data_IF_231637438924
#
_entry.id   IF_231637438924
#
_cell.length_a   1.000
_cell.length_b   1.000
_cell.length_c   1.000
_cell.angle_alpha   90.00
_cell.angle_beta   90.00
_cell.angle_gamma   90.00
#
_symmetry.space_group_name_H-M   'P 1'
#
loop_
_entity.id
_entity.type
_entity.pdbx_description
1 polymer ?
#
# COMPACT_ATOMS: atom_id res chain seq x y z
N UNK A 1 6.44 26.01 47.52
CA UNK A 1 5.52 24.93 47.37
C UNK A 1 4.89 24.67 46.12
N UNK A 2 5.62 23.55 45.77
CA UNK A 2 5.56 21.68 45.04
C UNK A 2 4.30 22.48 43.98
N UNK A 3 4.29 22.62 42.98
CA UNK A 3 3.55 22.45 41.72
C UNK A 3 3.39 20.46 41.69
N UNK A 4 2.54 20.01 41.57
CA UNK A 4 1.94 17.88 41.19
C UNK A 4 2.09 18.19 39.65
N UNK A 5 2.98 17.63 38.88
CA UNK A 5 3.24 17.48 37.21
C UNK A 5 2.59 15.58 37.44
N UNK A 6 1.31 16.00 36.99
CA UNK A 6 1.06 14.63 36.38
C UNK A 6 1.71 14.22 35.08
N UNK A 7 2.16 12.99 34.96
CA UNK A 7 2.83 12.60 33.53
C UNK A 7 1.83 11.70 32.89
N UNK A 8 1.66 12.39 31.51
CA UNK A 8 0.91 11.76 30.36
C UNK A 8 1.30 10.00 30.58
N UNK A 9 0.51 9.20 30.71
CA UNK A 9 0.95 7.80 30.10
C UNK A 9 0.40 7.68 28.49
N UNK A 10 1.35 7.71 27.73
CA UNK A 10 1.39 7.55 26.20
C UNK A 10 1.14 6.13 26.38
N UNK A 11 0.05 6.03 25.97
CA UNK A 11 -0.55 4.55 25.60
C UNK A 11 -0.32 4.24 23.70
N UNK A 12 1.25 3.24 24.05
CA UNK A 12 1.57 2.98 22.63
C UNK A 12 0.45 1.30 22.03
N UNK A 13 -0.46 1.92 21.45
CA UNK A 13 -0.87 1.07 20.83
C UNK A 13 -0.21 0.54 19.40
N UNK A 14 0.20 -0.17 19.04
CA UNK A 14 1.36 -0.80 17.92
C UNK A 14 0.21 -1.88 17.22
N UNK A 15 -0.58 -1.09 16.47
CA UNK A 15 -1.50 -1.79 15.69
C UNK A 15 -0.83 -1.86 14.54
N UNK A 16 -0.62 -3.12 13.73
CA UNK A 16 -0.44 -3.64 12.97
C UNK A 16 -0.84 -3.32 11.92
N UNK A 17 0.28 -2.21 10.87
CA UNK A 17 -0.64 -2.17 9.63
C UNK A 17 0.82 -2.02 8.65
N UNK A 18 0.53 -3.14 7.60
CA UNK A 18 1.44 -3.08 6.48
C UNK A 18 0.69 -4.31 5.64
N UNK A 19 -0.11 -3.55 4.68
CA UNK A 19 0.94 -3.97 3.06
C UNK A 19 -0.43 -3.40 1.79
N UNK A 20 0.24 -2.32 1.29
CA UNK A 20 0.36 -2.54 0.06
C UNK A 20 0.76 -0.84 -0.47
N UNK A 21 2.20 -0.62 -0.93
CA UNK A 21 2.80 0.13 -2.11
C UNK A 21 3.27 -1.29 -2.51
N UNK A 22 3.16 -0.73 -4.23
CA UNK A 22 4.22 -1.63 -5.24
C UNK A 22 3.51 -1.42 -6.46
N UNK A 23 4.10 -0.46 -7.35
CA UNK A 23 4.61 -0.62 -8.53
C UNK A 23 6.12 -1.55 -8.35
N UNK A 24 6.38 -2.43 -8.58
CA UNK A 24 7.73 -3.15 -8.81
C UNK A 24 9.05 -2.72 -7.75
N UNK A 25 8.72 -3.17 -6.48
CA UNK A 25 9.18 -4.34 -5.81
C UNK A 25 9.64 -5.59 -6.57
N UNK A 26 10.86 -6.23 -6.86
CA UNK A 26 11.59 -7.00 -6.50
C UNK A 26 10.64 -8.06 -5.95
N UNK A 27 10.68 -9.78 -6.06
CA UNK A 27 10.23 -10.68 -5.65
C UNK A 27 10.71 -9.92 -3.35
N UNK A 28 11.13 -9.28 -3.33
CA UNK A 28 11.25 -9.31 -1.60
C UNK A 28 10.49 -8.25 -1.32
N UNK A 29 9.45 -8.96 -0.69
CA UNK A 29 8.85 -7.64 0.75
C UNK A 29 9.56 -6.62 0.79
N UNK A 30 8.60 -6.07 1.46
CA UNK A 30 9.04 -4.22 1.73
C UNK A 30 10.28 -4.00 2.25
N UNK A 31 11.57 -3.84 1.79
CA UNK A 31 12.79 -3.76 2.02
C UNK A 31 12.99 -2.67 3.28
N UNK A 32 13.62 -3.19 4.19
CA UNK A 32 13.90 -2.43 5.19
C UNK A 32 14.78 -1.41 4.96
N UNK A 33 14.30 -0.68 6.16
CA UNK A 33 15.14 0.73 5.59
C UNK A 33 16.54 0.55 5.74
N UNK A 34 17.71 1.39 4.87
CA UNK A 34 18.92 1.19 4.64
C UNK A 34 19.83 1.04 5.93
N UNK A 35 20.37 0.28 6.48
CA UNK A 35 20.56 -0.64 7.76
C UNK A 35 19.89 -1.12 9.12
N UNK A 36 18.64 -1.19 8.37
CA UNK A 36 17.85 -2.34 9.54
C UNK A 36 18.06 -3.55 9.20
N UNK A 37 18.18 -4.47 9.90
CA UNK A 37 18.80 -6.10 10.25
C UNK A 37 17.52 -6.41 10.66
N UNK A 38 16.87 -7.71 9.80
CA UNK A 38 15.93 -8.48 10.35
C UNK A 38 16.79 -10.05 10.69
N UNK A 39 15.95 -11.18 11.61
CA UNK A 39 16.51 -12.14 11.82
C UNK A 39 15.58 -12.87 12.46
N UNK A 40 15.37 -14.54 11.93
CA UNK A 40 14.59 -15.20 13.33
C UNK A 40 14.49 -16.41 13.18
N UNK A 41 14.05 -16.71 14.63
CA UNK A 41 13.95 -18.33 14.64
C UNK A 41 13.31 -18.36 14.71
N UNK A 42 12.55 -19.90 15.04
CA UNK A 42 11.87 -21.01 14.98
C UNK A 42 11.77 -21.38 16.12
N UNK A 43 10.96 -21.37 16.88
CA UNK A 43 11.01 -22.21 18.41
C UNK A 43 9.49 -23.00 18.58
N UNK A 44 9.51 -23.89 19.55
CA UNK A 44 8.53 -24.96 19.61
C UNK A 44 8.25 -25.10 21.31
N UNK A 45 7.19 -24.93 21.43
CA UNK A 45 6.92 -24.90 23.15
C UNK A 45 5.84 -25.28 23.70
N UNK A 46 5.40 -25.54 25.24
CA UNK A 46 3.79 -26.06 25.28
C UNK A 46 3.06 -24.18 26.11
N UNK A 47 1.95 -24.19 25.24
CA UNK A 47 0.98 -23.58 26.05
C UNK A 47 0.74 -23.44 27.04
N UNK A 48 1.20 -22.51 27.98
CA UNK A 48 0.53 -22.33 29.33
C UNK A 48 -0.62 -21.58 29.56
N UNK A 49 -0.83 -20.54 28.80
CA UNK A 49 -2.26 -19.72 28.68
C UNK A 49 -2.52 -19.57 27.84
N UNK A 50 -3.95 -19.30 27.82
CA UNK A 50 -4.91 -19.19 26.19
C UNK A 50 -5.19 -16.99 26.38
N UNK A 51 -5.19 -16.75 25.40
CA UNK A 51 -5.76 -15.12 25.55
C UNK A 51 -6.87 -15.17 24.11
N UNK A 52 -8.17 -14.81 24.42
CA UNK A 52 -9.04 -14.82 23.31
C UNK A 52 -9.83 -13.40 23.77
N UNK A 53 -10.26 -13.00 22.62
CA UNK A 53 -11.66 -11.72 22.68
C UNK A 53 -12.50 -11.55 21.50
N UNK A 54 -13.43 -11.37 21.37
CA UNK A 54 -14.11 -11.01 20.32
C UNK A 54 -15.04 -10.18 20.46
N UNK A 55 -14.96 -9.10 19.79
CA UNK A 55 -16.01 -8.03 19.44
C UNK A 55 -15.94 -7.12 18.50
N UNK A 56 -17.73 -7.17 17.76
CA UNK A 56 -18.27 -7.41 16.55
C UNK A 56 -17.51 -8.37 15.83
N UNK A 57 -17.56 -9.08 15.79
CA UNK A 57 -17.33 -10.31 14.97
C UNK A 57 -15.50 -10.58 14.44
N UNK A 58 -14.82 -9.41 15.32
CA UNK A 58 -13.39 -9.39 15.38
C UNK A 58 -12.90 -10.18 16.49
N UNK A 59 -11.99 -10.96 16.14
CA UNK A 59 -11.53 -12.19 16.82
C UNK A 59 -9.84 -11.85 17.25
N UNK A 60 -9.76 -12.30 18.61
CA UNK A 60 -8.02 -11.85 18.90
C UNK A 60 -7.84 -13.21 19.85
N UNK A 61 -6.92 -13.92 19.30
CA UNK A 61 -6.06 -15.09 20.18
C UNK A 61 -4.88 -15.00 20.12
N UNK A 62 -4.32 -15.20 21.57
CA UNK A 62 -2.61 -15.32 21.66
C UNK A 62 -2.56 -16.33 22.46
N UNK A 63 -1.59 -16.47 23.05
CA UNK A 63 -0.58 -17.84 23.78
C UNK A 63 0.49 -17.68 24.53
N UNK A 64 0.19 -17.33 25.87
CA UNK A 64 1.42 -17.47 26.80
C UNK A 64 2.33 -18.78 26.76
N UNK A 65 3.25 -18.56 26.50
CA UNK A 65 4.20 -19.99 26.28
C UNK A 65 6.14 -19.69 27.09
N UNK A 66 6.75 -20.54 27.66
CA UNK A 66 7.84 -20.28 28.17
C UNK A 66 8.92 -20.29 26.89
N UNK A 67 9.49 -18.68 27.28
CA UNK A 67 11.08 -18.46 25.83
C UNK A 67 11.99 -18.73 26.49
N UNK A 68 13.13 -19.73 27.16
CA UNK A 68 13.86 -19.26 27.83
C UNK A 68 13.74 -19.27 29.35
N UNK A 69 14.06 -18.21 29.82
CA UNK A 69 14.31 -17.71 31.47
C UNK A 69 12.93 -16.52 31.36
N UNK A 70 12.15 -16.60 30.37
CA UNK A 70 11.00 -15.51 30.46
C UNK A 70 9.57 -16.39 29.79
N UNK A 71 8.69 -15.52 30.35
CA UNK A 71 7.23 -16.05 29.91
C UNK A 71 6.70 -14.68 28.44
N UNK A 72 6.43 -15.25 27.42
CA UNK A 72 6.33 -14.30 26.22
C UNK A 72 5.27 -14.78 25.75
N UNK A 73 4.16 -13.47 24.87
CA UNK A 73 3.12 -13.91 24.66
C UNK A 73 3.38 -14.10 22.87
N UNK A 74 2.55 -15.10 22.20
CA UNK A 74 2.81 -15.46 21.32
C UNK A 74 1.26 -15.00 20.37
N UNK A 75 1.30 -14.50 19.26
CA UNK A 75 0.30 -13.60 18.83
C UNK A 75 -0.21 -14.54 18.08
N UNK A 76 -0.96 -15.05 17.35
CA UNK A 76 -1.63 -15.41 16.04
C UNK A 76 -2.45 -13.99 15.47
N UNK A 77 -1.83 -13.56 14.29
CA UNK A 77 -2.11 -12.37 13.82
C UNK A 77 -3.39 -12.45 12.72
N UNK A 78 -3.67 -14.08 12.74
CA UNK A 78 -5.02 -14.41 11.68
C UNK A 78 -5.96 -14.86 13.08
N UNK A 79 -5.56 -15.00 14.25
CA UNK A 79 -6.80 -15.60 15.20
C UNK A 79 -7.96 -16.16 14.56
N UNK A 80 -6.63 -17.31 14.30
CA UNK A 80 -7.34 -18.60 13.70
C UNK A 80 -6.99 -19.89 14.24
N UNK A 81 -6.36 -19.93 15.07
CA UNK A 81 -5.84 -21.17 16.43
C UNK A 81 -6.66 -21.08 16.89
N UNK A 82 -6.55 -22.50 17.48
CA UNK A 82 -7.72 -23.32 18.81
C UNK A 82 -6.85 -23.97 19.79
N UNK A 83 -5.71 -23.59 19.67
CA UNK A 83 -4.55 -24.43 21.06
C UNK A 83 -5.72 -23.95 22.32
N UNK A 84 -5.14 -24.99 22.93
CA UNK A 84 -5.66 -25.49 24.29
C UNK A 84 -4.44 -25.27 25.11
N UNK A 85 -4.22 -24.98 26.59
CA UNK A 85 -3.45 -24.98 27.56
C UNK A 85 -2.88 -26.62 27.24
N UNK A 86 -1.67 -26.60 27.42
CA UNK A 86 -0.34 -27.80 27.33
C UNK A 86 -0.60 -28.46 25.71
N UNK A 87 -1.17 -27.73 24.88
CA UNK A 87 -0.77 -28.07 23.45
C UNK A 87 0.98 -27.45 22.87
N UNK A 88 1.37 -27.74 21.99
CA UNK A 88 2.56 -27.85 21.82
C UNK A 88 2.75 -26.91 20.33
N UNK A 89 3.00 -25.64 20.67
CA UNK A 89 2.69 -24.60 19.11
C UNK A 89 4.18 -24.39 18.55
N UNK A 90 4.41 -24.58 17.64
CA UNK A 90 5.58 -23.84 16.56
C UNK A 90 6.03 -22.16 16.27
N UNK A 91 6.64 -21.43 16.44
CA UNK A 91 6.67 -20.31 16.52
C UNK A 91 7.37 -19.51 16.58
N UNK A 92 7.38 -18.42 15.43
CA UNK A 92 8.48 -17.48 14.96
C UNK A 92 8.75 -16.69 16.36
N UNK A 93 10.12 -16.35 16.74
CA UNK A 93 11.11 -14.97 16.99
C UNK A 93 11.50 -14.36 16.28
N UNK A 94 11.12 -13.40 15.77
CA UNK A 94 11.64 -12.21 15.01
C UNK A 94 12.25 -11.56 15.57
N UNK A 95 13.64 -10.83 15.76
CA UNK A 95 14.39 -9.57 15.65
C UNK A 95 14.69 -8.86 14.88
N UNK A 96 14.46 -7.63 14.98
CA UNK A 96 14.54 -6.11 14.28
C UNK A 96 15.17 -5.23 15.11
N UNK A 97 16.53 -4.67 13.86
CA UNK A 97 17.14 -3.15 14.24
C UNK A 97 16.60 -2.29 12.91
N UNK A 98 16.35 -0.99 13.58
CA UNK A 98 15.93 -0.49 12.66
C UNK A 98 16.48 0.84 13.55
N UNK A 99 17.11 1.73 12.26
CA UNK A 99 17.59 2.91 12.60
C UNK A 99 16.86 3.61 12.50
N UNK A 100 17.07 4.40 13.95
CA UNK A 100 16.17 6.04 13.85
C UNK A 100 17.36 7.16 14.07
N UNK A 101 16.90 8.30 13.50
CA UNK A 101 17.45 9.38 13.78
C UNK A 101 18.10 9.78 15.69
N UNK A 102 17.06 9.36 16.27
CA UNK A 102 17.16 9.37 17.49
C UNK A 102 17.72 8.41 18.60
N UNK A 103 18.17 7.04 17.56
CA UNK A 103 18.82 6.35 18.37
C UNK A 103 18.70 4.94 17.84
N UNK A 104 19.04 3.51 17.57
CA UNK A 104 18.80 2.41 16.95
C UNK A 104 17.31 1.89 18.04
N UNK A 105 16.26 1.56 17.51
CA UNK A 105 15.40 0.79 17.82
C UNK A 105 15.52 -0.61 17.72
N UNK A 106 15.59 -1.84 18.57
CA UNK A 106 15.74 -2.99 18.97
C UNK A 106 14.75 -3.90 19.77
N UNK A 107 14.30 -4.50 18.60
CA UNK A 107 12.80 -5.28 18.78
C UNK A 107 12.99 -6.87 18.64
N UNK A 108 12.02 -7.61 19.79
CA UNK A 108 11.29 -9.15 19.73
C UNK A 108 9.85 -8.72 19.38
N UNK A 109 10.12 -9.90 18.15
CA UNK A 109 8.34 -10.39 18.21
C UNK A 109 7.84 -11.33 18.20
N UNK A 110 7.30 -11.96 18.70
CA UNK A 110 6.47 -13.63 18.51
C UNK A 110 5.51 -13.98 18.10
N UNK A 111 5.13 -14.53 16.86
CA UNK A 111 4.14 -15.18 16.03
C UNK A 111 3.50 -16.39 15.95
N UNK A 112 2.60 -17.22 16.23
CA UNK A 112 2.38 -18.08 15.56
C UNK A 112 2.85 -18.43 14.37
N UNK A 113 3.21 -19.57 13.91
CA UNK A 113 3.58 -20.22 12.64
C UNK A 113 2.48 -20.93 12.27
N UNK A 114 1.64 -20.68 10.98
CA UNK A 114 0.77 -21.64 10.48
C UNK A 114 -0.11 -22.43 11.17
N UNK A 115 -1.24 -21.87 11.97
CA UNK A 115 -2.11 -22.28 13.29
C UNK A 115 -2.93 -23.34 11.99
N UNK A 116 -3.01 -24.77 12.71
CA UNK A 116 -3.89 -26.31 12.26
C UNK A 116 -5.30 -25.74 12.49
N UNK A 117 -5.84 -25.76 11.61
CA UNK A 117 -7.15 -25.29 11.32
C UNK A 117 -8.31 -26.06 12.54
N UNK A 118 -9.19 -25.45 12.93
CA UNK A 118 -10.33 -25.66 14.45
C UNK A 118 -10.15 -27.15 14.15
N UNK A 119 -10.06 -28.28 14.88
CA UNK A 119 -11.03 -29.56 14.68
C UNK A 119 -12.29 -29.11 15.22
N UNK A 120 -13.30 -29.69 13.80
CA UNK A 120 -14.86 -29.29 14.07
C UNK A 120 -15.30 -28.21 13.41
N UNK A 121 -14.55 -27.51 12.53
CA UNK A 121 -15.01 -26.55 11.31
C UNK A 121 -14.23 -27.63 10.24
N UNK A 122 -15.40 -28.00 9.58
CA UNK A 122 -15.03 -29.23 8.02
C UNK A 122 -14.17 -27.83 7.45
N UNK A 123 -13.50 -28.47 6.30
CA UNK A 123 -12.17 -28.03 5.61
C UNK A 123 -12.75 -26.45 5.47
N UNK A 124 -12.10 -25.46 6.03
CA UNK A 124 -11.73 -24.08 5.11
C UNK A 124 -11.36 -24.23 4.28
N UNK A 125 -11.74 -24.46 2.67
CA UNK A 125 -10.76 -25.41 1.89
C UNK A 125 -9.42 -23.97 1.67
N UNK A 126 -8.26 -24.87 1.94
CA UNK A 126 -7.28 -24.44 2.05
C UNK A 126 -7.02 -23.41 0.49
N UNK A 127 -7.00 -22.54 0.50
CA UNK A 127 -6.90 -21.06 -1.10
C UNK A 127 -5.33 -21.63 -1.17
N UNK A 128 -6.08 -23.39 -2.29
CA UNK A 128 -4.77 -23.81 -2.37
C UNK A 128 -4.12 -22.53 -2.94
N UNK A 129 -2.57 -22.00 -3.48
CA UNK A 129 -1.99 -21.19 -3.90
C UNK A 129 -2.17 -21.57 -5.22
N UNK A 130 -2.73 -20.59 -6.42
CA UNK A 130 -3.04 -20.88 -7.85
C UNK A 130 -1.99 -21.86 -8.67
N UNK A 131 -2.12 -22.99 -9.19
CA UNK A 131 -0.99 -23.38 -9.64
C UNK A 131 0.25 -22.57 -10.37
N UNK A 132 1.39 -22.91 -10.47
CA UNK A 132 2.57 -21.83 -10.66
C UNK A 132 2.49 -21.19 -11.96
N UNK A 133 1.45 -21.76 -12.68
CA UNK A 133 1.67 -20.97 -14.11
C UNK A 133 0.36 -20.13 -14.17
N UNK A 134 -0.55 -20.07 -13.28
CA UNK A 134 -1.47 -19.28 -12.91
C UNK A 134 -0.88 -17.81 -11.76
N UNK A 135 0.08 -18.20 -11.01
CA UNK A 135 0.31 -17.20 -10.79
C UNK A 135 1.58 -16.77 -11.77
N UNK A 136 2.05 -17.11 -12.55
CA UNK A 136 2.93 -16.71 -13.12
C UNK A 136 2.28 -16.11 -13.73
N UNK A 137 0.78 -16.07 -14.72
CA UNK A 137 0.03 -15.38 -15.53
C UNK A 137 -0.26 -14.02 -14.73
N UNK A 138 -1.01 -14.27 -13.57
CA UNK A 138 -1.50 -12.98 -12.78
C UNK A 138 -0.69 -12.20 -12.13
N UNK A 139 0.62 -12.33 -12.15
CA UNK A 139 2.12 -11.80 -12.15
C UNK A 139 2.30 -10.78 -13.34
N UNK A 140 2.25 -11.25 -14.67
CA UNK A 140 2.17 -10.28 -15.71
C UNK A 140 0.90 -9.40 -15.88
N UNK A 141 -0.40 -10.22 -15.74
CA UNK A 141 -1.26 -9.39 -15.39
C UNK A 141 -1.20 -7.76 -14.55
N UNK A 142 -0.60 -8.17 -13.65
CA UNK A 142 -0.55 -7.06 -12.26
C UNK A 142 0.97 -6.35 -12.97
N UNK A 143 1.72 -6.57 -13.67
CA UNK A 143 2.59 -6.14 -14.64
C UNK A 143 2.46 -5.42 -15.63
N UNK A 144 0.90 -5.38 -16.24
CA UNK A 144 0.31 -4.38 -17.84
C UNK A 144 0.81 -5.67 -18.48
N UNK A 145 0.66 -7.20 -18.38
CA UNK A 145 0.67 -7.96 -20.05
C UNK A 145 -0.71 -7.90 -20.68
N UNK A 146 -1.43 -7.19 -20.93
CA UNK A 146 -2.59 -7.83 -21.61
C UNK A 146 -2.85 -8.93 -22.14
N UNK A 147 -2.25 -9.55 -22.45
CA UNK A 147 -2.31 -11.01 -23.03
C UNK A 147 -2.21 -12.17 -22.12
N UNK A 148 -2.20 -11.66 -20.51
CA UNK A 148 -2.48 -12.36 -19.52
C UNK A 148 -3.87 -11.94 -18.84
N UNK A 149 -4.77 -11.40 -19.56
CA UNK A 149 -6.34 -10.88 -19.17
C UNK A 149 -7.01 -12.08 -20.11
N UNK A 150 -7.50 -12.46 -19.70
CA UNK A 150 -8.85 -13.48 -19.69
C UNK A 150 -10.04 -12.81 -19.89
N UNK A 151 -10.29 -11.97 -19.16
CA UNK A 151 -11.96 -11.15 -19.28
C UNK A 151 -11.64 -9.63 -18.46
N UNK A 152 -12.96 -9.18 -18.80
CA UNK A 152 -12.54 -7.34 -18.93
C UNK A 152 -12.21 -7.18 -17.89
N UNK A 153 -12.55 -7.41 -16.68
CA UNK A 153 -12.03 -6.89 -15.04
C UNK A 153 -11.07 -7.36 -15.14
N UNK A 154 -9.87 -8.20 -15.70
CA UNK A 154 -8.56 -8.76 -15.40
C UNK A 154 -7.89 -7.62 -16.53
N UNK A 155 -8.73 -7.18 -17.41
CA UNK A 155 -7.79 -6.16 -18.80
C UNK A 155 -8.15 -4.81 -18.13
N UNK A 156 -8.82 -4.72 -17.11
CA UNK A 156 -9.00 -3.33 -16.33
C UNK A 156 -8.25 -2.74 -15.32
N UNK A 157 -7.77 -4.07 -14.59
CA UNK A 157 -6.44 -4.49 -13.58
C UNK A 157 -5.61 -4.08 -14.66
N UNK A 158 -5.11 -4.52 -15.65
CA UNK A 158 -3.79 -4.36 -16.35
C UNK A 158 -3.54 -3.01 -17.24
N UNK A 159 -4.37 -2.44 -18.04
CA UNK A 159 -4.46 -1.43 -18.78
C UNK A 159 -4.03 -0.13 -18.08
N UNK A 160 -3.98 0.18 -16.87
CA UNK A 160 -3.13 1.40 -16.37
C UNK A 160 -1.48 1.09 -16.55
N UNK A 161 -1.47 0.03 -15.88
CA UNK A 161 0.27 -0.04 -16.06
C UNK A 161 0.38 -0.51 -17.56
N UNK A 162 -0.16 -0.64 -18.49
CA UNK A 162 0.05 -1.13 -19.84
C UNK A 162 0.17 0.47 -20.53
N UNK A 163 -0.74 1.18 -20.48
CA UNK A 163 -0.36 3.18 -20.86
C UNK A 163 1.00 3.39 -20.31
N UNK A 164 0.53 3.44 -18.87
CA UNK A 164 1.72 4.25 -18.27
C UNK A 164 3.35 3.78 -18.98
N UNK A 165 3.63 2.00 -19.41
CA UNK A 165 4.43 1.61 -19.86
C UNK A 165 4.90 1.82 -21.46
N UNK A 166 3.77 2.19 -22.19
CA UNK A 166 3.65 2.52 -23.89
C UNK A 166 4.16 3.80 -23.23
N UNK A 167 3.23 5.10 -22.68
CA UNK A 167 4.12 6.11 -22.91
C UNK A 167 5.35 6.04 -22.38
N UNK A 168 6.12 5.25 -21.76
CA UNK A 168 7.64 5.60 -21.18
C UNK A 168 8.40 4.97 -22.24
N UNK A 169 7.43 4.20 -23.12
CA UNK A 169 8.42 3.49 -24.10
C UNK A 169 8.04 4.17 -25.50
N UNK A 170 7.41 5.73 -25.37
CA UNK A 170 7.34 6.59 -26.60
C UNK A 170 6.11 5.83 -28.01
N UNK A 171 5.77 5.24 -27.04
CA UNK A 171 4.49 5.06 -27.65
C UNK A 171 3.12 5.02 -27.50
N UNK A 172 3.52 6.62 -27.99
CA UNK A 172 2.06 7.92 -27.45
C UNK A 172 0.91 7.10 -27.95
N UNK A 173 0.43 6.82 -29.46
CA UNK A 173 -0.63 6.10 -30.40
C UNK A 173 -1.24 4.95 -29.21
N UNK A 174 -0.48 3.99 -28.87
CA UNK A 174 -0.59 2.75 -27.81
C UNK A 174 -0.64 3.03 -26.49
N UNK A 175 -0.91 4.10 -26.05
CA UNK A 175 -0.83 4.86 -24.63
C UNK A 175 -1.80 5.76 -25.04
N UNK A 176 -1.94 6.28 -26.10
CA UNK A 176 -3.59 6.84 -25.89
C UNK A 176 -4.72 5.69 -25.68
N UNK A 177 -4.68 4.88 -26.86
CA UNK A 177 -5.49 4.10 -26.77
C UNK A 177 -5.57 3.29 -25.60
N UNK A 178 -4.81 2.49 -25.00
CA UNK A 178 -5.04 1.92 -23.74
C UNK A 178 -5.47 2.83 -22.96
N UNK A 179 -4.99 4.22 -22.56
CA UNK A 179 -5.81 4.92 -21.22
C UNK A 179 -7.21 5.69 -21.60
N UNK A 180 -7.47 5.68 -22.97
CA UNK A 180 -9.05 6.30 -23.12
C UNK A 180 -9.86 5.04 -23.26
N UNK A 181 -9.42 3.51 -23.66
CA UNK A 181 -10.28 2.21 -23.10
C UNK A 181 -10.21 1.95 -21.80
N UNK A 182 -9.01 2.24 -21.10
CA UNK A 182 -9.41 2.63 -19.53
C UNK A 182 -10.55 3.29 -19.28
N UNK A 183 -10.52 4.80 -19.50
CA UNK A 183 -11.30 5.15 -18.92
C UNK A 183 -13.27 5.47 -19.33
N UNK A 184 -12.69 4.72 -20.19
CA UNK A 184 -14.26 4.49 -20.96
C UNK A 184 -15.02 3.23 -20.05
N UNK A 185 -13.61 1.89 -19.41
CA UNK A 185 -14.22 0.80 -18.38
C UNK A 185 -14.41 1.83 -17.61
N UNK A 186 -13.93 2.46 -16.93
CA UNK A 186 -13.78 3.18 -15.31
C UNK A 186 -15.19 2.96 -14.46
N UNK A 187 -16.20 3.68 -15.58
CA UNK A 187 -17.54 3.85 -15.07
C UNK A 187 -18.23 2.83 -14.67
N UNK A 188 -17.61 1.06 -15.22
CA UNK A 188 -18.23 0.12 -14.78
C UNK A 188 -17.85 -0.30 -13.56
N UNK A 189 -16.76 0.23 -13.05
CA UNK A 189 -15.77 -0.06 -12.06
C UNK A 189 -15.89 0.46 -10.85
N UNK A 190 -17.19 1.06 -10.46
CA UNK A 190 -17.37 2.86 -9.68
C UNK A 190 -17.10 2.21 -8.13
N UNK A 191 -17.72 0.69 -7.73
CA UNK A 191 -17.24 0.15 -6.53
C UNK A 191 -16.20 -0.33 -6.63
N UNK A 192 -15.12 -0.81 -7.36
CA UNK A 192 -13.99 -1.81 -7.14
C UNK A 192 -12.86 -1.23 -6.75
N UNK A 193 -12.39 -1.66 -5.78
CA UNK A 193 -10.86 -1.37 -5.25
C UNK A 193 -9.71 -0.16 -5.71
N UNK A 194 -9.61 -0.43 -7.05
CA UNK A 194 -8.69 -0.39 -8.10
C UNK A 194 -9.35 1.04 -8.89
N UNK A 195 -10.54 1.37 -8.30
CA UNK A 195 -11.17 2.37 -9.51
C UNK A 195 -10.63 3.78 -9.30
N UNK A 196 -9.90 4.35 -8.17
CA UNK A 196 -9.45 5.49 -8.07
C UNK A 196 -7.65 5.61 -8.84
N UNK A 197 -7.48 4.37 -9.03
CA UNK A 197 -6.22 4.02 -9.60
C UNK A 197 -6.37 4.17 -10.96
N UNK A 198 -7.75 3.57 -11.48
CA UNK A 198 -8.07 3.60 -12.97
C UNK A 198 -8.21 5.07 -13.51
N UNK A 199 -8.65 6.33 -12.72
CA UNK A 199 -9.07 7.35 -13.01
C UNK A 199 -7.63 8.26 -12.46
N UNK A 200 -7.05 7.80 -12.54
CA UNK A 200 -5.57 8.23 -12.05
C UNK A 200 -4.80 7.99 -13.01
N UNK A 201 -4.28 6.71 -13.50
CA UNK A 201 -3.46 6.97 -14.54
C UNK A 201 -4.17 6.66 -16.01
N UNK A 202 -5.53 6.67 -15.91
CA UNK A 202 -5.68 6.75 -17.56
C UNK A 202 -5.75 8.68 -17.90
N UNK A 203 -5.96 9.39 -16.77
CA UNK A 203 -5.70 10.72 -16.89
C UNK A 203 -4.31 11.26 -16.97
N UNK A 204 -3.82 10.88 -16.12
CA UNK A 204 -2.19 11.01 -16.12
C UNK A 204 -1.28 10.48 -17.33
N UNK A 205 -1.89 9.84 -18.16
CA UNK A 205 -1.18 9.24 -19.74
C UNK A 205 -2.02 10.38 -20.64
N UNK A 206 -3.21 10.60 -20.47
CA UNK A 206 -4.08 10.96 -21.44
C UNK A 206 -3.58 12.88 -21.51
N UNK A 207 -3.23 13.11 -20.12
CA UNK A 207 -2.74 14.66 -19.87
C UNK A 207 -1.86 15.13 -20.45
N UNK A 208 -0.53 13.98 -19.99
CA UNK A 208 1.33 13.98 -20.42
C UNK A 208 1.10 13.89 -22.28
N UNK A 209 -0.04 12.86 -23.03
CA UNK A 209 -0.04 13.46 -24.52
C UNK A 209 -0.16 14.19 -24.34
N UNK A 210 -1.39 14.92 -23.63
CA UNK A 210 -1.65 16.83 -24.27
C UNK A 210 -1.16 17.41 -24.11
N UNK A 211 -0.26 17.56 -23.18
CA UNK A 211 1.03 18.24 -23.50
C UNK A 211 1.97 18.46 -23.65
N UNK A 212 2.52 16.84 -24.26
CA UNK A 212 3.50 16.96 -25.16
C UNK A 212 3.03 17.47 -26.66
N UNK A 213 1.76 17.39 -27.21
CA UNK A 213 0.98 18.25 -28.24
C UNK A 213 1.07 19.48 -28.33
N UNK A 214 1.07 19.83 -27.06
CA UNK A 214 0.91 21.40 -26.92
C UNK A 214 -0.65 21.64 -26.41
N UNK A 215 -1.43 20.93 -26.39
CA UNK A 215 -2.42 21.17 -25.64
C UNK A 215 -2.73 21.16 -24.41
N UNK A 216 -1.98 22.40 -23.69
CA UNK A 216 -1.90 22.65 -22.55
C UNK A 216 -3.42 22.33 -21.65
N UNK A 217 -4.31 23.69 -22.07
CA UNK A 217 -5.35 23.42 -21.84
C UNK A 217 -6.08 21.76 -21.21
N UNK A 218 -5.71 20.68 -22.17
CA UNK A 218 -6.39 19.39 -22.15
C UNK A 218 -5.92 18.74 -20.95
N UNK A 219 -4.42 19.14 -20.65
CA UNK A 219 -3.56 18.59 -19.87
C UNK A 219 -4.08 18.95 -18.37
N UNK A 220 -4.14 19.86 -18.63
CA UNK A 220 -4.66 21.08 -16.86
C UNK A 220 -6.18 20.60 -16.65
N UNK A 221 -7.15 19.89 -17.75
CA UNK A 221 -8.72 19.27 -17.53
C UNK A 221 -8.18 17.79 -16.79
N UNK A 222 -7.08 17.11 -17.59
CA UNK A 222 -6.64 16.05 -17.07
C UNK A 222 -5.68 16.21 -15.81
N UNK A 223 -5.53 16.83 -15.56
CA UNK A 223 -4.76 16.55 -14.18
C UNK A 223 -5.86 16.71 -13.23
N UNK A 224 -6.56 17.24 -13.14
CA UNK A 224 -7.72 18.03 -12.18
C UNK A 224 -8.64 16.47 -12.58
N UNK A 225 -9.39 16.17 -13.65
CA UNK A 225 -9.70 14.60 -13.36
C UNK A 225 -9.33 13.44 -12.82
N UNK A 226 -8.21 13.73 -12.75
CA UNK A 226 -7.01 12.50 -11.94
C UNK A 226 -7.49 12.04 -10.75
N UNK A 227 -7.75 13.24 -10.19
CA UNK A 227 -8.22 13.32 -8.81
C UNK A 227 -9.15 13.69 -8.49
N UNK A 228 -10.29 13.10 -9.03
CA UNK A 228 -11.76 13.50 -9.33
C UNK A 228 -12.73 11.91 -9.09
N UNK A 229 -12.02 11.71 -7.71
CA UNK A 229 -12.55 10.16 -7.05
C UNK A 229 -12.26 10.51 -5.43
N UNK A 230 -12.77 9.33 -4.42
CA UNK A 230 -12.48 8.93 -3.63
C UNK A 230 -11.12 8.40 -3.31
N UNK A 231 -10.13 8.20 -4.09
CA UNK A 231 -8.97 7.46 -4.28
C UNK A 231 -8.59 6.32 -4.25
N UNK A 232 -7.91 5.20 -3.72
CA UNK A 232 -7.70 4.07 -3.69
C UNK A 232 -6.78 4.03 -2.23
N UNK A 233 -6.77 2.71 -1.75
CA UNK A 233 -5.64 1.90 -0.69
C UNK A 233 -4.49 2.44 -1.05
N UNK A 234 -3.97 2.32 -2.08
CA UNK A 234 -2.24 2.80 -2.62
C UNK A 234 -2.46 4.21 -2.76
N UNK A 235 -3.32 4.98 -3.16
CA UNK A 235 -3.10 6.85 -3.22
C UNK A 235 -3.26 7.57 -1.94
N UNK A 236 -4.54 6.73 -1.14
CA UNK A 236 -4.39 7.05 0.02
C UNK A 236 -3.82 7.17 1.37
N UNK A 237 -2.45 6.14 0.80
CA UNK A 237 -1.30 5.89 2.01
C UNK A 237 -0.06 6.61 1.27
N UNK A 238 0.06 6.31 -0.20
CA UNK A 238 1.67 6.65 -0.71
C UNK A 238 1.14 8.17 -1.72
N UNK A 239 -0.15 8.37 -1.54
CA UNK A 239 -0.11 9.85 -2.63
C UNK A 239 -0.74 9.86 -3.91
N UNK A 240 -1.39 10.60 -4.82
CA UNK A 240 -1.04 10.07 -6.24
C UNK A 240 0.00 10.15 -6.72
N UNK A 241 0.32 10.16 -8.37
CA UNK A 241 1.26 10.32 -9.20
C UNK A 241 1.31 11.79 -9.49
N UNK A 242 2.44 12.11 -9.18
CA UNK A 242 2.51 13.95 -9.52
C UNK A 242 3.10 14.04 -10.58
N UNK A 243 3.22 13.34 -11.70
CA UNK A 243 3.90 13.85 -13.13
C UNK A 243 3.70 14.66 -13.51
N UNK A 244 2.15 14.23 -14.08
CA UNK A 244 1.74 15.33 -14.96
C UNK A 244 1.27 17.30 -14.08
N UNK A 245 1.44 17.04 -12.42
CA UNK A 245 1.44 18.14 -11.87
C UNK A 245 2.81 18.91 -12.21
N UNK A 246 3.99 18.22 -12.28
CA UNK A 246 5.40 18.60 -12.06
C UNK A 246 5.49 19.05 -13.99
N UNK A 247 5.02 18.16 -14.93
CA UNK A 247 5.27 18.95 -16.10
C UNK A 247 4.53 20.53 -16.40
N UNK A 248 3.49 20.37 -16.13
CA UNK A 248 2.50 21.53 -16.00
C UNK A 248 3.18 22.98 -15.34
N UNK A 249 3.74 22.35 -14.17
CA UNK A 249 4.69 23.68 -13.28
C UNK A 249 5.72 23.73 -14.45
N UNK A 250 6.38 23.24 -14.86
CA UNK A 250 7.35 23.19 -15.88
C UNK A 250 7.06 24.09 -17.24
N UNK A 251 5.88 24.20 -17.72
CA UNK A 251 4.53 25.02 -18.20
C UNK A 251 4.32 26.40 -17.74
N UNK A 252 4.88 27.11 -16.74
CA UNK A 252 3.98 28.01 -15.37
C UNK A 252 2.58 27.91 -15.15
N UNK A 253 1.97 26.49 -15.42
CA UNK A 253 0.60 26.38 -15.25
C UNK A 253 0.61 25.90 -13.50
N UNK A 254 0.25 26.90 -12.65
CA UNK A 254 0.78 27.17 -11.17
C UNK A 254 -0.77 26.71 -10.50
N UNK A 255 -1.51 27.59 -10.82
CA UNK A 255 -3.13 27.71 -10.13
C UNK A 255 -3.95 26.28 -10.27
N UNK A 256 -3.45 25.84 -11.40
CA UNK A 256 -4.14 24.28 -12.03
C UNK A 256 -3.30 23.51 -10.98
N UNK A 257 -2.16 23.17 -10.59
CA UNK A 257 -1.80 22.25 -9.45
C UNK A 257 -1.63 22.52 -8.25
N UNK A 258 -2.10 24.33 -7.64
CA UNK A 258 -2.64 24.18 -6.42
C UNK A 258 -3.97 23.62 -6.10
N UNK A 259 -5.11 23.95 -6.96
CA UNK A 259 -6.26 23.17 -7.05
C UNK A 259 -6.10 21.52 -6.97
N UNK A 260 -5.29 21.00 -7.68
CA UNK A 260 -5.04 19.30 -7.61
C UNK A 260 -4.41 19.44 -6.38
N UNK A 261 -4.03 19.72 -5.93
CA UNK A 261 -3.35 19.50 -4.01
C UNK A 261 -4.71 19.39 -3.32
N UNK A 262 -5.58 20.60 -3.72
CA UNK A 262 -6.42 20.59 -2.62
C UNK A 262 -7.58 19.22 -3.02
N UNK A 263 -7.33 18.67 -4.05
CA UNK A 263 -8.77 17.97 -4.65
C UNK A 263 -7.72 16.66 -3.85
N UNK A 264 -6.40 16.69 -4.07
CA UNK A 264 -5.81 15.15 -3.43
C UNK A 264 -6.06 15.54 -1.57
N UNK A 265 -6.07 16.44 -1.47
CA UNK A 265 -6.19 16.86 0.56
C UNK A 265 -7.23 16.21 0.79
N UNK A 266 -8.33 15.64 0.10
CA UNK A 266 -9.79 14.92 0.31
C UNK A 266 -9.41 13.87 0.60
N UNK A 267 -8.42 12.87 0.02
CA UNK A 267 -8.42 11.81 0.13
C UNK A 267 -7.21 11.06 0.60
N UNK A 268 -5.78 11.94 0.54
CA UNK A 268 -4.62 11.49 1.01
C UNK A 268 -4.08 12.41 2.43
N UNK A 269 -5.15 11.75 3.42
CA UNK A 269 -4.83 12.58 4.50
C UNK A 269 -3.21 12.62 5.13
N UNK A 270 -2.63 10.99 4.98
CA UNK A 270 -1.05 10.88 5.43
C UNK A 270 0.08 11.92 4.63
N UNK A 271 -0.97 12.99 3.33
CA UNK A 271 0.16 13.59 2.74
C UNK A 271 0.11 15.08 3.01
N UNK A 272 -0.98 15.31 3.80
CA UNK A 272 -1.28 16.89 4.40
C UNK A 272 0.33 17.51 4.66
N UNK A 273 0.78 17.44 5.15
CA UNK A 273 2.24 18.18 4.96
C UNK A 273 3.01 18.48 4.39
N UNK A 274 3.11 17.10 3.11
CA UNK A 274 4.04 17.41 1.88
C UNK A 274 3.06 18.28 0.78
N UNK A 275 1.80 17.90 0.88
CA UNK A 275 0.89 19.07 -0.19
C UNK A 275 1.03 20.33 0.33
N UNK A 276 1.37 20.73 2.24
CA UNK A 276 1.49 21.70 2.31
C UNK A 276 2.66 22.79 2.05
N UNK A 277 4.08 21.44 2.44
CA UNK A 277 4.92 21.98 1.84
C UNK A 277 5.28 22.81 0.27
N UNK A 278 4.21 21.65 -0.85
CA UNK A 278 4.51 21.27 -1.89
C UNK A 278 4.02 22.67 -2.85
N UNK A 279 2.49 22.94 -1.61
CA UNK A 279 1.67 24.33 -1.87
C UNK A 279 2.79 25.70 -1.75
N UNK A 280 3.43 25.51 -0.71
CA UNK A 280 4.46 26.41 -0.67
C UNK A 280 5.40 26.88 -1.72
N UNK A 281 6.08 26.06 -1.67
CA UNK A 281 7.35 25.76 -2.87
C UNK A 281 6.69 26.19 -4.32
N UNK A 282 5.27 26.14 -4.66
CA UNK A 282 4.58 26.50 -6.12
C UNK A 282 4.28 28.12 -5.78
N UNK A 283 3.86 28.20 -4.49
CA UNK A 283 3.97 30.03 -4.47
C UNK A 283 4.87 30.92 -4.31
N UNK A 284 6.26 30.47 -3.92
CA UNK A 284 7.57 31.09 -4.12
C UNK A 284 7.97 30.51 -5.33
N UNK A 285 7.41 30.26 -6.73
CA UNK A 285 7.64 30.08 -7.90
C UNK A 285 9.00 28.69 -8.35
N UNK A 286 8.80 28.05 -7.23
CA UNK A 286 9.81 26.22 -6.60
C UNK A 286 8.94 25.36 -7.14
N UNK A 287 9.84 24.30 -7.78
CA UNK A 287 9.42 23.12 -8.10
C UNK A 287 9.35 21.91 -7.20
N UNK A 288 8.16 21.70 -6.42
CA UNK A 288 7.98 21.11 -5.76
C UNK A 288 9.09 19.66 -5.35
N UNK A 289 9.94 19.09 -4.59
CA UNK A 289 10.27 17.94 -4.26
C UNK A 289 9.10 16.62 -4.76
N UNK A 290 8.57 16.25 -5.40
CA UNK A 290 7.67 15.73 -5.29
C UNK A 290 8.45 13.68 -5.09
N UNK A 291 9.27 13.37 -5.70
CA UNK A 291 10.71 12.64 -4.59
C UNK A 291 9.32 11.31 -5.59
N UNK A 292 9.19 9.92 -4.55
CA UNK A 292 8.84 9.10 -5.06
C UNK A 292 6.88 8.79 -5.40
N UNK A 293 6.51 10.31 -5.91
CA UNK A 293 5.40 10.66 -6.13
C UNK A 293 5.21 10.67 -7.98
N UNK A 294 6.65 10.42 -8.52
CA UNK A 294 6.80 10.82 -9.73
C UNK A 294 6.67 9.22 -10.55
N UNK A 295 7.22 8.21 -10.20
CA UNK A 295 7.56 7.09 -10.66
C UNK A 295 6.52 5.89 -10.81
N UNK A 296 5.14 5.73 -9.98
CA UNK A 296 4.42 4.46 -10.11
C UNK A 296 3.33 4.80 -10.69
#
# INVERSE_FOLDING_TARGET
>A
MIRKSWPMIAAVVLASMMVLAGQRASAQGPRLPPGAETSYDIEETQVLKVFSAEDQGHRFVAYLVKWKDSEVIVGDPLARSAFAVGDTIKFMVNRMKLPNPTGNVSSLRFMLLNSPSPKGGGPVPAIKAPPPAEQKRTMRLVQGDLSAATNETERFYALGKAAKKALKAGKTEDARKLATELEGLAPKHKNDWNYGNAIQDANQVLGRIALAEGDVEEAKKRLLASADSKGSPQMNSFGPNMQLAEDLLAKGEKDVVLIYFERCATFWRMGADRIATWTKAVNEGQTPQFGANLDY
#
